data_IF_698523920060
#
_entry.id   IF_698523920060
#
_cell.length_a   1.000
_cell.length_b   1.000
_cell.length_c   1.000
_cell.angle_alpha   90.00
_cell.angle_beta   90.00
_cell.angle_gamma   90.00
#
_symmetry.space_group_name_H-M   'P 1'
#
loop_
_entity.id
_entity.type
_entity.pdbx_description
1 polymer ?
#
# COMPACT_ATOMS: atom_id res chain seq x y z
N UNK A 1 0.98 -15.27 8.23
CA UNK A 1 1.40 -14.15 7.90
C UNK A 1 1.77 -13.22 9.14
N UNK A 2 1.25 -13.36 10.04
CA UNK A 2 2.51 -12.11 11.19
C UNK A 2 3.85 -12.68 11.61
N UNK A 3 3.97 -13.94 10.95
CA UNK A 3 5.57 -13.99 11.05
C UNK A 3 6.48 -13.52 9.75
N UNK A 4 5.57 -13.38 8.44
CA UNK A 4 6.11 -13.24 7.20
C UNK A 4 6.59 -11.12 7.38
N UNK A 5 5.66 -10.75 8.17
CA UNK A 5 5.75 -9.26 8.34
C UNK A 5 6.85 -9.41 9.49
N UNK A 6 7.09 -10.02 10.31
CA UNK A 6 7.86 -9.61 11.49
C UNK A 6 9.40 -9.99 10.96
N UNK A 7 9.26 -11.17 9.75
CA UNK A 7 10.46 -11.24 9.35
C UNK A 7 10.92 -10.09 8.06
N UNK A 8 10.41 -9.59 7.36
CA UNK A 8 10.16 -8.07 6.41
C UNK A 8 11.14 -7.32 6.94
N UNK A 9 10.07 -6.76 8.82
CA UNK A 9 10.70 -5.56 9.71
C UNK A 9 12.17 -6.20 10.22
N UNK A 10 12.74 -7.67 10.39
CA UNK A 10 13.71 -8.09 11.00
C UNK A 10 15.46 -7.63 9.91
N UNK A 11 14.08 -7.37 8.33
CA UNK A 11 15.34 -7.18 7.46
C UNK A 11 15.70 -5.99 6.71
N UNK A 12 14.96 -4.72 7.45
CA UNK A 12 15.50 -3.66 7.16
C UNK A 12 13.95 -3.35 5.23
N UNK A 13 13.37 -4.31 5.57
CA UNK A 13 12.15 -3.92 4.59
C UNK A 13 11.59 -2.86 5.00
N UNK A 14 10.66 -2.08 3.94
CA UNK A 14 9.20 -1.47 3.91
C UNK A 14 7.91 -1.45 3.08
N UNK A 15 6.90 -1.45 3.87
CA UNK A 15 6.17 -1.84 3.42
C UNK A 15 5.36 -0.41 2.10
N UNK A 16 6.03 -1.03 0.62
CA UNK A 16 5.29 -0.24 0.09
C UNK A 16 3.60 -1.06 -0.59
N UNK A 17 3.01 0.53 -0.11
CA UNK A 17 1.22 0.12 -0.27
C UNK A 17 1.23 -0.31 -1.75
N UNK A 18 1.86 0.69 -3.13
CA UNK A 18 2.02 0.46 -3.83
C UNK A 18 2.27 -0.69 -4.49
N UNK A 19 2.64 -1.63 -3.97
CA UNK A 19 3.06 -3.15 -4.54
C UNK A 19 1.95 -4.18 -3.65
N UNK A 20 1.25 -3.45 -2.60
CA UNK A 20 0.73 -4.19 -1.95
C UNK A 20 1.48 -5.44 -0.88
N UNK A 21 2.92 -5.00 -0.78
CA UNK A 21 4.40 -5.53 -0.65
C UNK A 21 5.41 -5.06 0.18
N UNK A 22 6.18 -6.01 0.73
CA UNK A 22 7.59 -5.55 1.50
C UNK A 22 8.48 -5.44 0.40
N UNK A 23 8.62 -4.47 0.25
CA UNK A 23 10.25 -4.64 -0.75
C UNK A 23 11.44 -3.78 0.32
N UNK A 24 12.88 -4.30 -0.22
CA UNK A 24 14.27 -4.19 0.58
C UNK A 24 14.24 -1.95 0.31
N UNK A 25 14.62 -1.40 1.70
CA UNK A 25 14.73 -0.21 1.83
C UNK A 25 15.15 0.77 0.96
N UNK A 26 16.06 0.04 0.13
CA UNK A 26 16.89 0.61 -0.93
C UNK A 26 15.92 0.62 -2.83
N UNK A 27 14.62 -0.31 -2.60
CA UNK A 27 13.67 -0.72 -3.49
C UNK A 27 12.32 0.53 -3.23
N UNK A 28 12.43 1.19 -1.67
CA UNK A 28 11.10 1.40 -1.39
C UNK A 28 11.25 3.13 -2.15
N UNK A 29 9.79 3.62 -3.01
CA UNK A 29 9.98 4.41 -3.05
C UNK A 29 9.17 5.35 -1.91
N UNK A 30 10.14 6.97 -1.70
CA UNK A 30 9.31 7.92 -0.86
C UNK A 30 8.62 8.23 -1.49
N UNK A 31 9.35 9.39 -2.64
CA UNK A 31 8.30 9.83 -3.10
C UNK A 31 7.54 9.66 -3.93
N UNK A 32 7.19 8.47 -4.34
CA UNK A 32 5.88 8.03 -4.63
C UNK A 32 4.81 7.19 -3.37
N UNK A 33 5.19 7.25 -2.47
CA UNK A 33 4.22 7.34 -1.33
C UNK A 33 4.10 8.10 -0.35
N UNK A 34 4.74 9.30 -0.96
CA UNK A 34 4.23 10.81 -0.24
C UNK A 34 3.18 10.89 -1.07
N UNK A 35 2.93 10.91 -2.55
CA UNK A 35 2.09 11.35 -3.75
C UNK A 35 1.04 10.77 -3.32
N UNK A 36 1.13 9.56 -3.09
CA UNK A 36 -0.12 8.50 -3.15
C UNK A 36 -0.63 8.80 -1.27
N UNK A 37 -0.27 9.39 -0.55
CA UNK A 37 -0.65 9.38 0.84
C UNK A 37 -1.32 10.77 0.86
N UNK A 38 -1.01 12.10 0.30
CA UNK A 38 -1.39 13.28 -0.04
C UNK A 38 -2.76 13.29 -0.24
N UNK A 39 -3.64 12.22 -0.12
CA UNK A 39 -5.15 12.00 -0.01
C UNK A 39 -6.12 11.89 -1.27
N UNK A 40 -5.13 11.51 -2.56
CA UNK A 40 -5.82 11.31 -3.59
C UNK A 40 -5.95 9.71 -3.84
N UNK A 41 -5.49 8.72 -2.69
CA UNK A 41 -5.84 7.73 -2.85
C UNK A 41 -6.35 7.16 -1.40
N UNK A 42 -7.50 6.15 -1.43
CA UNK A 42 -8.27 5.97 -0.01
C UNK A 42 -8.05 4.22 -0.58
N UNK A 43 -7.80 3.45 0.16
CA UNK A 43 -7.79 2.30 0.39
C UNK A 43 -8.85 2.03 1.81
N UNK A 44 -9.55 0.93 1.55
CA UNK A 44 -10.83 0.41 1.91
C UNK A 44 -11.14 -1.19 2.27
N UNK A 45 -11.60 -1.47 3.63
CA UNK A 45 -11.63 -2.77 4.18
C UNK A 45 -12.75 -3.73 3.68
N UNK A 46 -14.00 -2.64 3.31
CA UNK A 46 -15.13 -3.15 2.33
C UNK A 46 -15.42 -2.76 1.01
N UNK A 47 -15.81 -4.05 0.21
CA UNK A 47 -16.28 -3.46 -1.10
C UNK A 47 -17.17 -1.96 -1.22
N UNK A 48 -17.92 -1.73 -0.14
CA UNK A 48 -18.91 -0.70 -0.60
C UNK A 48 -17.78 0.52 -0.13
N UNK A 49 -16.70 0.35 -0.15
CA UNK A 49 -15.19 1.67 0.06
C UNK A 49 -15.72 1.91 1.79
N UNK A 50 -16.46 1.55 2.60
CA UNK A 50 -16.51 1.71 3.71
C UNK A 50 -15.26 1.31 4.59
N UNK A 51 -14.76 2.16 5.91
CA UNK A 51 -13.96 2.22 6.83
C UNK A 51 -12.14 2.13 5.86
N UNK A 52 -12.06 2.95 5.75
CA UNK A 52 -10.27 3.59 5.28
C UNK A 52 -9.72 2.73 6.25
N UNK A 53 -8.61 2.36 5.33
CA UNK A 53 -7.34 1.54 6.36
C UNK A 53 -6.25 2.19 6.11
N UNK A 54 -5.26 2.32 7.14
CA UNK A 54 -4.10 3.01 7.40
C UNK A 54 -3.32 2.18 6.57
N UNK A 55 -1.70 2.37 6.36
CA UNK A 55 -0.78 1.50 5.87
C UNK A 55 -0.57 0.22 7.14
N UNK A 56 -0.79 0.90 7.89
CA UNK A 56 -0.08 -0.39 9.19
C UNK A 56 -1.36 -1.49 8.95
N UNK A 57 -2.58 -1.25 8.86
CA UNK A 57 -4.04 -2.12 8.98
C UNK A 57 -3.45 -2.79 7.53
N UNK A 58 -3.02 -2.03 6.00
CA UNK A 58 -2.65 -3.10 5.09
C UNK A 58 -1.78 -3.94 5.05
N UNK A 59 -0.92 -3.74 5.45
CA UNK A 59 0.11 -4.47 5.39
C UNK A 59 -0.11 -5.70 5.99
N UNK A 60 -0.95 -6.30 7.22
CA UNK A 60 -1.37 -7.58 7.48
C UNK A 60 -2.77 -7.71 7.36
N UNK A 61 -2.93 -7.62 5.67
CA UNK A 61 -4.21 -8.21 5.26
C UNK A 61 -3.56 -8.23 3.84
N UNK A 62 -4.67 -9.75 3.01
CA UNK A 62 -4.26 -9.86 1.82
C UNK A 62 -4.87 -9.43 0.81
N UNK A 63 -5.78 -8.55 0.76
CA UNK A 63 -6.83 -7.82 -0.03
C UNK A 63 -7.78 -6.99 0.93
N UNK A 64 -7.68 -5.77 -0.01
CA UNK A 64 -8.37 -4.68 0.27
C UNK A 64 -9.11 -3.84 -0.76
N UNK A 65 -10.12 -3.03 -0.72
CA UNK A 65 -10.71 -2.57 -2.21
C UNK A 65 -10.52 -0.60 -1.96
N UNK A 66 -10.35 -0.30 -3.34
CA UNK A 66 -10.18 0.44 -3.61
C UNK A 66 -11.13 1.36 -4.82
N UNK A 67 -11.74 2.68 -4.63
CA UNK A 67 -12.35 3.14 -5.84
C UNK A 67 -11.65 2.71 -7.28
N UNK A 68 -13.18 3.27 -8.31
CA UNK A 68 -12.34 2.66 -9.63
C UNK A 68 -11.16 3.67 -10.22
N UNK A 69 -11.59 5.36 -9.66
CA UNK A 69 -10.85 6.20 -9.99
C UNK A 69 -9.78 6.22 -9.49
N UNK A 70 -9.32 5.73 -8.33
CA UNK A 70 -8.16 5.61 -7.47
C UNK A 70 -7.03 4.39 -8.28
N UNK A 71 -8.21 3.84 -8.63
CA UNK A 71 -6.88 2.40 -9.41
C UNK A 71 -6.34 2.62 -10.07
N UNK A 72 -6.96 3.35 -11.49
CA UNK A 72 -6.69 3.99 -12.43
C UNK A 72 -6.03 5.05 -12.57
N UNK A 73 -5.99 5.88 -11.73
CA UNK A 73 -4.46 7.11 -10.90
C UNK A 73 -2.80 5.99 -10.36
N UNK A 74 -3.80 5.63 -10.02
CA UNK A 74 -2.80 4.33 -9.26
C UNK A 74 -1.62 3.47 -10.69
N UNK A 75 -2.61 3.09 -11.73
CA UNK A 75 -2.11 2.30 -12.55
C UNK A 75 -1.32 3.61 -13.86
N UNK A 76 -1.99 4.60 -13.67
CA UNK A 76 -1.13 5.71 -14.68
C UNK A 76 0.37 5.93 -14.16
N UNK A 77 0.55 5.93 -13.04
CA UNK A 77 1.52 6.51 -12.46
C UNK A 77 2.76 5.69 -11.89
N UNK A 78 2.41 3.62 -11.97
CA UNK A 78 3.43 3.24 -12.22
C UNK A 78 4.08 2.73 -13.49
N UNK A 79 3.72 3.85 -14.21
CA UNK A 79 3.78 3.65 -16.21
C UNK A 79 4.59 4.06 -16.35
N UNK A 80 4.64 5.83 -15.41
CA UNK A 80 4.95 6.91 -16.02
C UNK A 80 6.48 6.81 -15.00
#
# INVERSE_FOLDING_TARGET
MEEAVERARAQDCKYAILFNNWVPKPCYDEKWITECQDGSWSTCAYENLAQRLTSGAMENRDFYYISLPDHINHCEIMWN
#
